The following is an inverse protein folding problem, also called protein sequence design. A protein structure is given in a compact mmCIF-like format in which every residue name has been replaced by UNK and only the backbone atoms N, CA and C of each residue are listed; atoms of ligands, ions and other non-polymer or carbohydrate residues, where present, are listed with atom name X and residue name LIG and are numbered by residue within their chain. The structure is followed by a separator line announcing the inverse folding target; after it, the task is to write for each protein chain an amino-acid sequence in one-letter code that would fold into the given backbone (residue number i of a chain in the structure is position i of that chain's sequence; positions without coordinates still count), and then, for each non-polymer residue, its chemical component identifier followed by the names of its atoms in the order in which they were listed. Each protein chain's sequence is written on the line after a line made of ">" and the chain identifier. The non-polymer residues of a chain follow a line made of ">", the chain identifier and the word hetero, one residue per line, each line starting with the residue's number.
data_IF_305012852843
#
_entry.id   IF_305012852843
#
_cell.length_a   1.000
_cell.length_b   1.000
_cell.length_c   1.000
_cell.angle_alpha   90.00
_cell.angle_beta   90.00
_cell.angle_gamma   90.00
#
_symmetry.space_group_name_H-M   'P 1'
#
loop_
_entity.id
_entity.type
_entity.pdbx_description
1 polymer ?
#
# COMPACT_ATOMS: atom_id res chain seq x y z
N UNK A 1 -12.91 -8.39 -5.85
CA UNK A 1 -13.46 -7.48 -5.25
C UNK A 1 -12.84 -6.78 -3.93
N UNK A 2 -12.13 -5.66 -3.72
CA UNK A 2 -10.94 -5.42 -2.54
C UNK A 2 -11.97 -4.98 -1.75
N UNK A 3 -11.46 -5.29 -0.32
CA UNK A 3 -11.85 -4.44 1.25
C UNK A 3 -10.64 -3.93 1.34
N UNK A 4 -11.04 -3.04 1.61
CA UNK A 4 -10.17 -1.78 2.91
C UNK A 4 -10.23 -2.69 4.12
N UNK A 5 -9.32 -3.10 4.72
CA UNK A 5 -9.54 -3.31 6.70
C UNK A 5 -8.97 -2.18 6.84
N UNK A 6 -9.48 -1.26 8.27
CA UNK A 6 -8.82 -0.91 8.84
C UNK A 6 -8.75 -1.29 10.44
N UNK A 7 -7.12 -0.56 11.19
CA UNK A 7 -7.36 -1.49 12.17
C UNK A 7 -7.96 -0.63 13.41
N UNK A 8 -8.93 -0.55 14.34
CA UNK A 8 -9.77 -0.51 14.80
C UNK A 8 -8.51 0.84 15.96
N UNK A 9 -7.39 0.33 16.47
CA UNK A 9 -6.69 0.92 17.38
C UNK A 9 -6.07 2.11 16.56
N UNK A 10 -4.80 1.92 15.63
CA UNK A 10 -4.44 3.13 14.99
C UNK A 10 -5.09 3.63 13.72
N UNK A 11 -5.77 3.16 13.05
CA UNK A 11 -6.75 3.69 11.69
C UNK A 11 -5.96 3.52 10.52
N UNK A 12 -5.08 2.49 10.46
CA UNK A 12 -4.28 2.16 9.88
C UNK A 12 -4.97 1.31 8.58
N UNK A 13 -5.14 2.05 7.74
CA UNK A 13 -6.35 1.33 6.19
C UNK A 13 -5.16 0.25 5.43
N UNK A 14 -5.59 -0.85 5.22
CA UNK A 14 -5.08 -2.07 4.23
C UNK A 14 -5.63 -2.03 2.84
N UNK A 15 -5.47 -2.49 1.85
CA UNK A 15 -6.51 -2.78 0.95
C UNK A 15 -5.76 -4.23 0.56
N UNK A 16 -7.09 -5.23 0.82
CA UNK A 16 -6.62 -6.73 0.42
C UNK A 16 -7.48 -7.26 -0.82
N UNK A 17 -7.13 -7.93 -1.34
CA UNK A 17 -7.39 -8.75 -2.58
C UNK A 17 -7.82 -9.88 -1.42
N UNK A 18 -9.90 -9.95 -1.67
CA UNK A 18 -10.62 -11.07 -1.44
C UNK A 18 -10.78 -11.85 -2.50
N UNK A 19 -9.32 -12.78 -2.84
CA UNK A 19 -9.73 -13.49 -3.48
C UNK A 19 -10.85 -14.63 -2.81
N UNK A 20 -11.62 -15.53 -3.35
CA UNK A 20 -12.71 -16.07 -2.42
C UNK A 20 -12.11 -17.52 -1.55
N UNK A 21 -10.57 -17.35 -1.73
CA UNK A 21 -9.62 -18.30 -1.26
C UNK A 21 -9.38 -17.81 0.38
N UNK A 22 -9.90 -16.57 0.66
CA UNK A 22 -9.96 -16.47 2.30
C UNK A 22 -10.92 -16.85 3.16
N UNK A 23 -11.82 -17.15 2.52
CA UNK A 23 -13.34 -17.79 3.64
C UNK A 23 -13.51 -16.70 4.44
N UNK A 24 -13.50 -15.32 3.99
CA UNK A 24 -14.08 -14.00 4.81
C UNK A 24 -15.90 -14.55 4.25
N UNK A 25 -16.90 -15.37 5.15
CA UNK A 25 -18.00 -15.08 4.56
C UNK A 25 -18.32 -14.75 5.69
N UNK A 26 -20.04 -14.15 5.79
CA UNK A 26 -20.69 -13.51 6.84
C UNK A 26 -20.86 -14.06 8.26
N UNK A 27 -20.55 -15.45 8.82
CA UNK A 27 -19.95 -16.32 9.38
C UNK A 27 -18.51 -16.30 10.19
N UNK A 28 -17.59 -15.51 9.37
CA UNK A 28 -16.44 -15.55 10.07
C UNK A 28 -16.07 -14.12 10.12
N UNK A 29 -16.70 -12.99 9.83
CA UNK A 29 -16.31 -11.42 10.09
C UNK A 29 -16.63 -10.86 11.95
N UNK A 30 -17.63 -12.86 12.72
CA UNK A 30 -17.60 -11.81 13.74
C UNK A 30 -16.20 -12.31 14.82
N UNK A 31 -15.26 -13.37 14.51
CA UNK A 31 -14.50 -13.71 15.19
C UNK A 31 -13.02 -12.85 14.59
N UNK A 32 -13.22 -11.81 14.33
CA UNK A 32 -11.93 -10.56 13.81
C UNK A 32 -12.64 -9.27 14.66
N UNK A 33 -11.70 -9.58 16.39
CA UNK A 33 -12.75 -8.68 16.95
C UNK A 33 -12.02 -7.13 16.67
N UNK A 34 -10.57 -6.99 16.23
CA UNK A 34 -9.81 -5.63 15.64
C UNK A 34 -9.87 -5.54 14.45
N UNK A 35 -10.64 -6.07 13.75
CA UNK A 35 -10.63 -5.52 11.96
C UNK A 35 -12.10 -4.94 11.99
N UNK A 36 -11.92 -3.94 11.41
CA UNK A 36 -13.29 -3.18 10.83
C UNK A 36 -13.22 -3.35 9.66
N UNK A 37 -13.79 -4.46 8.59
CA UNK A 37 -14.07 -4.55 7.25
C UNK A 37 -15.38 -3.03 7.16
N UNK A 38 -14.54 -1.88 6.64
CA UNK A 38 -15.63 -1.14 5.51
C UNK A 38 -15.79 -1.37 4.40
N UNK A 39 -17.03 -0.82 3.86
CA UNK A 39 -17.13 -0.72 2.12
C UNK A 39 -15.82 -0.18 1.42
N UNK A 40 -14.92 -0.25 0.92
CA UNK A 40 -13.90 1.11 0.92
C UNK A 40 -13.30 0.49 -0.48
N UNK A 41 -13.45 1.99 -1.25
CA UNK A 41 -12.46 1.83 -2.76
C UNK A 41 -12.92 0.81 -3.67
N UNK A 42 -13.26 1.32 -4.55
CA UNK A 42 -13.04 0.70 -6.16
C UNK A 42 -11.43 0.22 -6.65
N UNK A 43 -11.16 -0.52 -7.11
CA UNK A 43 -10.24 -1.09 -7.60
C UNK A 43 -9.23 0.31 -8.63
N UNK A 44 -9.86 0.63 -9.60
CA UNK A 44 -10.22 2.01 -10.05
C UNK A 44 -9.66 3.29 -9.73
N UNK A 45 -10.48 3.52 -8.43
CA UNK A 45 -9.80 4.66 -7.39
C UNK A 45 -8.59 4.60 -6.59
N UNK A 46 -8.17 3.28 -6.18
CA UNK A 46 -6.79 2.62 -5.81
C UNK A 46 -5.73 3.29 -6.85
N UNK A 47 -5.99 2.23 -7.88
CA UNK A 47 -5.38 2.76 -8.97
C UNK A 47 -4.54 3.67 -9.66
N UNK A 48 -5.86 4.72 -9.94
CA UNK A 48 -5.94 6.21 -9.67
C UNK A 48 -4.40 7.02 -8.82
N UNK A 49 -5.08 6.84 -7.64
CA UNK A 49 -3.25 7.21 -6.67
C UNK A 49 -2.50 6.57 -7.33
N UNK A 50 -2.10 5.55 -7.17
CA UNK A 50 -1.30 5.01 -7.31
C UNK A 50 -0.02 5.08 -8.53
N UNK A 51 -1.08 5.09 -9.98
CA UNK A 51 -0.67 6.04 -11.16
C UNK A 51 0.04 7.20 -10.44
N UNK A 52 -1.38 8.43 -10.34
CA UNK A 52 -0.29 9.76 -10.26
C UNK A 52 0.69 9.28 -8.95
N UNK A 53 0.99 8.35 -7.60
CA UNK A 53 2.07 8.46 -7.38
C UNK A 53 3.40 8.43 -7.95
N UNK A 54 3.30 7.30 -8.86
CA UNK A 54 4.24 6.75 -9.89
C UNK A 54 4.83 7.61 -10.62
N UNK A 55 3.78 8.81 -11.11
CA UNK A 55 4.23 9.63 -11.67
C UNK A 55 4.95 10.56 -10.65
N UNK A 56 4.25 11.11 -9.82
CA UNK A 56 5.41 12.35 -9.10
C UNK A 56 6.20 11.62 -8.32
N UNK A 57 6.61 9.94 -8.12
CA UNK A 57 7.90 9.20 -7.98
C UNK A 57 9.10 9.50 -9.18
N UNK A 58 8.58 9.53 -10.45
CA UNK A 58 9.46 10.21 -11.38
C UNK A 58 10.04 11.18 -11.71
N UNK A 59 8.70 12.14 -11.99
CA UNK A 59 9.15 13.54 -12.32
C UNK A 59 9.94 14.08 -11.16
N UNK A 60 9.94 13.93 -9.79
CA UNK A 60 10.07 14.67 -8.73
C UNK A 60 10.53 14.33 -7.13
N UNK A 61 11.17 13.30 -7.35
CA UNK A 61 11.94 12.64 -6.59
C UNK A 61 13.44 12.22 -7.22
N UNK A 62 14.66 13.21 -6.76
CA UNK A 62 15.58 12.96 -6.86
C UNK A 62 16.46 11.67 -6.07
N UNK A 63 16.76 10.98 -6.93
CA UNK A 63 17.67 9.86 -6.22
C UNK A 63 18.75 10.33 -5.83
N UNK A 64 19.87 9.84 -5.02
CA UNK A 64 19.54 9.01 -4.07
C UNK A 64 18.51 9.16 -2.85
N UNK A 65 17.56 8.61 -2.50
CA UNK A 65 16.79 8.87 -1.35
C UNK A 65 16.50 8.22 -0.69
N UNK A 66 16.01 8.32 0.76
CA UNK A 66 16.38 7.60 2.12
C UNK A 66 14.64 6.71 1.75
N UNK A 67 15.03 5.21 2.14
CA UNK A 67 14.08 4.04 1.88
C UNK A 67 13.08 4.72 2.81
N UNK A 68 13.30 5.38 3.95
CA UNK A 68 12.24 5.26 5.20
C UNK A 68 11.32 6.77 4.61
N UNK A 69 11.82 7.54 4.14
CA UNK A 69 11.37 8.75 3.38
C UNK A 69 10.38 8.17 2.63
N UNK A 70 10.62 7.43 1.37
CA UNK A 70 9.47 6.80 0.41
C UNK A 70 8.50 6.05 1.05
N UNK A 71 8.71 5.15 1.86
CA UNK A 71 7.39 4.61 2.37
C UNK A 71 6.80 5.17 3.49
N UNK A 72 7.38 6.19 3.98
CA UNK A 72 6.45 7.41 4.67
C UNK A 72 5.43 8.62 3.37
N UNK A 73 6.09 8.35 2.29
CA UNK A 73 5.63 9.09 1.36
C UNK A 73 4.18 8.42 0.32
N UNK A 74 4.72 7.00 0.33
CA UNK A 74 3.52 5.90 -0.43
C UNK A 74 2.71 5.34 0.91
N UNK A 75 3.20 5.36 2.19
CA UNK A 75 2.05 4.96 2.78
C UNK A 75 0.94 6.34 3.01
N UNK A 76 1.63 7.73 2.97
CA UNK A 76 0.58 8.80 2.93
C UNK A 76 -0.17 9.04 1.28
N UNK A 77 0.51 8.76 0.51
CA UNK A 77 -0.38 8.99 -1.08
C UNK A 77 -1.13 7.72 -1.18
N UNK A 78 -0.92 6.98 -0.85
CA UNK A 78 -1.85 5.93 -0.84
C UNK A 78 -2.92 5.70 0.36
N UNK A 79 -3.21 6.55 1.17
CA UNK A 79 -3.36 5.36 2.41
C UNK A 79 -3.38 4.83 3.08
N UNK A 80 -2.40 4.36 3.09
CA UNK A 80 -2.14 2.88 3.78
C UNK A 80 -1.50 2.45 4.78
N UNK A 81 -1.29 1.23 5.56
CA UNK A 81 -0.49 1.00 6.45
C UNK A 81 1.13 1.41 6.29
N UNK A 82 2.18 1.32 6.75
CA UNK A 82 3.62 0.81 6.41
C UNK A 82 3.95 -0.35 6.03
N UNK A 83 3.63 -1.10 6.14
CA UNK A 83 3.73 -2.48 6.33
C UNK A 83 3.40 -2.70 4.25
N UNK A 84 1.90 -2.21 4.37
CA UNK A 84 1.45 -2.17 2.91
C UNK A 84 2.73 -1.45 1.91
N UNK A 85 2.51 -0.12 1.97
CA UNK A 85 3.36 0.61 1.94
C UNK A 85 4.94 -0.51 1.40
N UNK A 86 5.19 -0.60 2.45
CA UNK A 86 6.65 -1.60 1.82
C UNK A 86 6.59 -2.98 0.90
N UNK A 87 5.45 -3.58 0.90
CA UNK A 87 5.13 -4.60 0.10
C UNK A 87 4.75 -3.72 -1.51
N UNK A 88 3.94 -2.54 -1.42
CA UNK A 88 3.52 -1.58 -2.60
C UNK A 88 5.19 -1.16 -3.01
N UNK A 89 6.15 -0.61 -2.27
CA UNK A 89 7.63 -0.15 -2.68
C UNK A 89 8.23 -1.28 -3.33
N UNK A 90 8.45 -2.81 -2.99
CA UNK A 90 8.92 -3.42 -3.50
C UNK A 90 8.96 -4.03 -4.92
N UNK A 91 7.31 -3.04 -5.21
CA UNK A 91 6.82 -3.61 -6.29
C UNK A 91 7.28 -2.66 -7.29
N UNK A 92 7.04 -1.30 -7.06
CA UNK A 92 7.72 -0.35 -7.35
C UNK A 92 8.86 -0.04 -7.85
N UNK A 93 10.06 -0.99 -6.90
CA UNK A 93 11.51 -1.51 -7.51
C UNK A 93 11.53 -1.96 -8.12
N UNK A 94 10.74 -2.89 -8.84
CA UNK A 94 10.45 -3.90 -9.93
C UNK A 94 10.27 -3.23 -11.17
N UNK A 95 8.94 -2.27 -10.49
CA UNK A 95 8.50 -2.04 -11.97
C UNK A 95 9.20 -0.33 -12.84
N UNK A 96 10.13 0.15 -11.77
CA UNK A 96 10.80 1.16 -12.32
C UNK A 96 12.10 1.06 -12.19
N UNK A 97 12.82 -0.26 -12.14
CA UNK A 97 14.36 -0.98 -11.83
C UNK A 97 15.13 -0.19 -10.75
N UNK A 98 14.42 0.55 -9.83
CA UNK A 98 15.30 1.08 -8.28
C UNK A 98 16.43 -0.09 -7.61
N UNK A 99 16.72 0.42 -7.26
CA UNK A 99 18.18 -0.41 -6.47
C UNK A 99 17.97 -0.16 -5.04
N UNK A 100 18.34 -1.11 -4.08
CA UNK A 100 18.63 -0.76 -2.53
C UNK A 100 20.16 -0.91 -2.07
N UNK A 101 20.80 0.33 -1.55
CA UNK A 101 22.16 -0.14 -1.04
C UNK A 101 22.30 0.50 0.65
N UNK A 102 22.51 -0.11 1.95
CA UNK A 102 22.57 1.12 2.37
C UNK A 102 21.21 1.58 3.28
N UNK A 103 20.11 1.11 3.07
CA UNK A 103 18.92 1.91 3.25
C UNK A 103 18.24 3.86 2.18
N UNK A 104 19.30 3.33 1.13
CA UNK A 104 19.06 4.82 0.47
C UNK A 104 18.83 3.45 -1.21
N UNK A 105 18.15 4.13 -1.64
CA UNK A 105 17.12 3.52 -3.24
C UNK A 105 17.82 4.66 -4.25
N UNK A 106 17.94 4.00 -5.32
CA UNK A 106 18.68 4.54 -5.97
C UNK A 106 18.15 4.45 -7.29
N UNK A 107 18.14 4.99 -8.42
CA UNK A 107 17.66 5.05 -10.28
C UNK A 107 18.78 3.54 -10.25
N UNK A 108 18.42 2.47 -11.38
CA UNK A 108 19.46 1.72 -12.33
C UNK A 108 20.16 2.52 -13.70
#
# INVERSE_FOLDING_TARGET
>A
MLVGIECANCHALNVADISPELGINDRNMAFIRDIQVRNVETLEHFYSRYSAFIIDLVEHVEFPVHKDALIVRISQALHCSKALAYEIFEKIKLDLGLYEQRGMVYEA
#
